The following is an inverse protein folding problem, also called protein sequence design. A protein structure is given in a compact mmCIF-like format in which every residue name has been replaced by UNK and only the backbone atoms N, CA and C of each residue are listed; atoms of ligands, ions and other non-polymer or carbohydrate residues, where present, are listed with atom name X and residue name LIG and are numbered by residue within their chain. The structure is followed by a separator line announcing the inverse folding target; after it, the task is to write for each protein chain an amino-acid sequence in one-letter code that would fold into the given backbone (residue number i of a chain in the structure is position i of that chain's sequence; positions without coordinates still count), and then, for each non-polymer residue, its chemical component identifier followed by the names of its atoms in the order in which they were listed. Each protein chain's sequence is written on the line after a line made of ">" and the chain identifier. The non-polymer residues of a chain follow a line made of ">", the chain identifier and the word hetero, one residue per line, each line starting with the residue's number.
data_IF_659806215135
#
_entry.id   IF_659806215135
#
_cell.length_a   1.000
_cell.length_b   1.000
_cell.length_c   1.000
_cell.angle_alpha   90.00
_cell.angle_beta   90.00
_cell.angle_gamma   90.00
#
_symmetry.space_group_name_H-M   'P 1'
#
loop_
_entity.id
_entity.type
_entity.pdbx_description
1 polymer ?
#
# COMPACT_ATOMS: atom_id res chain seq x y z
N UNK A 1 -10.18 28.01 28.09
CA UNK A 1 -10.53 27.72 27.13
C UNK A 1 -9.81 27.10 26.05
N UNK A 2 -10.67 26.06 25.35
CA UNK A 2 -10.10 24.56 24.70
C UNK A 2 -9.75 26.22 23.57
N UNK A 3 -8.56 25.77 22.74
CA UNK A 3 -8.38 26.54 21.21
C UNK A 3 -9.23 26.15 19.99
N UNK A 4 -10.09 27.32 20.04
CA UNK A 4 -10.81 26.85 19.16
C UNK A 4 -9.64 27.40 17.67
N UNK A 5 -9.77 25.67 16.57
CA UNK A 5 -9.13 25.87 15.45
C UNK A 5 -10.10 26.41 14.32
N UNK A 6 -9.89 26.70 13.57
CA UNK A 6 -10.60 27.17 12.42
C UNK A 6 -10.53 25.92 11.34
N UNK A 7 -11.57 26.11 10.48
CA UNK A 7 -11.14 24.62 9.58
C UNK A 7 -9.44 24.60 8.67
N UNK A 8 -9.30 25.62 8.62
CA UNK A 8 -8.07 25.58 7.47
C UNK A 8 -7.18 25.01 8.59
N UNK A 9 -7.01 25.82 10.15
CA UNK A 9 -6.00 24.55 11.17
C UNK A 9 -5.93 23.57 11.47
N UNK A 10 -7.59 23.38 11.18
CA UNK A 10 -7.89 21.71 11.53
C UNK A 10 -7.39 20.91 10.18
N UNK A 11 -7.43 21.01 8.80
CA UNK A 11 -7.21 20.35 7.62
C UNK A 11 -5.58 20.44 7.61
N UNK A 12 -4.71 21.45 8.11
CA UNK A 12 -3.49 21.44 8.32
C UNK A 12 -2.87 20.76 9.52
N UNK A 13 -3.76 20.27 10.54
CA UNK A 13 -3.09 19.44 11.96
C UNK A 13 -3.44 18.34 11.33
N UNK A 14 -4.34 17.73 10.76
CA UNK A 14 -4.74 16.80 10.47
C UNK A 14 -3.50 16.01 8.88
N UNK A 15 -3.33 16.88 8.31
CA UNK A 15 -2.52 16.57 7.33
C UNK A 15 -0.97 16.00 8.03
N UNK A 16 -0.39 17.43 8.83
CA UNK A 16 1.13 17.09 9.90
C UNK A 16 0.43 15.85 10.37
N UNK A 17 -0.66 15.52 11.28
CA UNK A 17 -0.88 14.44 12.30
C UNK A 17 -0.48 12.97 10.84
N UNK A 18 -0.62 13.07 9.67
CA UNK A 18 -0.75 11.66 8.90
C UNK A 18 0.62 11.52 8.45
N UNK A 19 1.18 12.55 8.28
CA UNK A 19 2.56 12.64 7.72
C UNK A 19 3.59 12.11 9.00
N UNK A 20 3.49 12.99 10.11
CA UNK A 20 4.41 12.52 11.25
C UNK A 20 4.21 11.24 11.83
N UNK A 21 2.77 10.45 11.78
CA UNK A 21 1.97 9.12 11.71
C UNK A 21 3.57 8.22 10.88
N UNK A 22 2.89 8.50 9.21
CA UNK A 22 3.63 7.71 8.35
C UNK A 22 4.94 7.84 8.84
N UNK A 23 5.85 9.07 9.23
CA UNK A 23 7.60 9.13 9.02
C UNK A 23 7.67 7.94 10.94
N UNK A 24 6.87 8.36 11.49
CA UNK A 24 7.50 7.63 12.97
C UNK A 24 6.85 6.10 12.63
N UNK A 25 5.76 5.42 11.69
CA UNK A 25 5.78 4.27 11.71
C UNK A 25 6.96 3.54 11.03
N UNK A 26 6.89 4.18 9.72
CA UNK A 26 8.39 3.78 9.09
C UNK A 26 9.44 3.79 10.14
N UNK A 27 9.62 4.51 11.08
CA UNK A 27 11.15 5.00 11.34
C UNK A 27 11.34 3.88 13.04
N UNK A 28 10.07 4.04 14.04
CA UNK A 28 9.79 3.06 14.94
C UNK A 28 8.66 2.19 15.08
N UNK A 29 7.98 1.92 14.01
CA UNK A 29 6.82 0.87 13.99
C UNK A 29 5.79 1.13 14.47
N UNK A 30 5.13 0.48 14.10
CA UNK A 30 3.31 0.55 15.30
C UNK A 30 3.66 0.78 16.59
N UNK A 31 4.04 -0.13 17.55
CA UNK A 31 4.20 0.05 18.93
C UNK A 31 4.96 1.11 19.41
N UNK A 32 5.97 2.22 18.44
CA UNK A 32 6.68 2.84 19.70
C UNK A 32 6.09 4.00 18.91
N UNK A 33 5.53 3.94 18.02
CA UNK A 33 4.91 5.44 17.61
C UNK A 33 3.68 5.76 18.59
N UNK A 34 4.05 6.69 19.36
CA UNK A 34 2.53 7.07 20.38
C UNK A 34 2.26 8.55 20.38
N UNK A 35 1.28 9.01 20.89
CA UNK A 35 0.73 10.07 21.06
C UNK A 35 1.28 11.25 20.81
N UNK A 36 1.66 11.15 22.44
CA UNK A 36 3.04 12.00 22.54
C UNK A 36 4.33 12.51 22.11
N UNK A 37 4.61 11.50 21.90
CA UNK A 37 5.32 11.48 20.09
C UNK A 37 4.97 12.19 19.07
N UNK A 38 3.85 12.22 18.56
CA UNK A 38 2.98 12.62 17.17
C UNK A 38 2.89 14.33 17.32
N UNK A 39 2.22 14.29 19.21
CA UNK A 39 1.78 15.76 18.83
C UNK A 39 2.89 16.98 19.66
N UNK A 40 3.87 16.44 20.16
CA UNK A 40 5.17 16.90 20.32
C UNK A 40 5.59 17.22 19.00
N UNK A 41 5.49 16.40 18.07
CA UNK A 41 5.93 16.58 16.30
C UNK A 41 5.20 17.75 15.82
N UNK A 42 3.80 17.24 15.80
CA UNK A 42 3.17 18.44 15.27
C UNK A 42 2.98 19.71 16.04
N UNK A 43 3.31 20.00 17.52
CA UNK A 43 3.50 21.15 18.00
C UNK A 43 1.85 20.79 18.97
N UNK A 44 0.82 20.61 18.70
CA UNK A 44 -0.44 20.34 19.38
C UNK A 44 -0.82 19.84 20.74
N UNK A 45 -1.73 20.08 21.59
CA UNK A 45 -1.65 19.87 22.99
C UNK A 45 -2.08 18.45 22.38
N UNK A 46 -2.03 17.49 23.58
CA UNK A 46 -2.26 15.96 23.59
C UNK A 46 -3.91 15.98 23.74
N UNK A 47 -4.45 16.72 23.98
CA UNK A 47 -6.33 16.87 23.87
C UNK A 47 -6.85 17.06 22.43
N UNK A 48 -5.87 17.86 21.72
CA UNK A 48 -5.89 18.42 20.43
C UNK A 48 -6.24 16.87 19.45
N UNK A 49 -4.96 15.59 19.37
CA UNK A 49 -4.94 15.05 19.10
C UNK A 49 -6.54 13.86 18.66
N UNK A 50 -7.39 13.95 20.31
CA UNK A 50 -8.31 13.11 20.31
C UNK A 50 -9.66 13.52 19.76
N UNK A 51 -9.48 15.40 19.20
CA UNK A 51 -10.49 16.36 18.16
C UNK A 51 -10.49 15.58 16.42
N UNK A 52 -9.78 14.66 16.32
CA UNK A 52 -9.39 13.93 14.88
C UNK A 52 -9.59 12.52 15.19
N UNK A 53 -9.12 12.10 15.95
CA UNK A 53 -8.59 10.79 15.99
C UNK A 53 -8.83 9.91 17.39
N UNK A 54 -9.58 9.10 17.60
CA UNK A 54 -10.10 8.45 18.63
C UNK A 54 -8.79 7.46 19.24
N UNK A 55 -8.01 7.13 18.40
CA UNK A 55 -7.05 6.18 18.78
C UNK A 55 -5.60 6.70 17.77
N UNK A 56 -4.43 6.15 18.25
CA UNK A 56 -3.15 6.52 17.68
C UNK A 56 -3.56 4.71 16.42
N UNK A 57 -4.21 3.96 16.52
CA UNK A 57 -4.30 3.33 15.70
C UNK A 57 -4.81 3.29 14.45
N UNK A 58 -5.89 4.11 15.01
CA UNK A 58 -6.77 4.86 13.85
C UNK A 58 -6.07 5.84 12.72
N UNK A 59 -5.31 6.96 13.10
CA UNK A 59 -4.49 7.42 12.38
C UNK A 59 -3.13 6.83 11.58
N UNK A 60 -2.65 5.36 12.42
CA UNK A 60 -1.94 4.77 11.25
C UNK A 60 -2.57 3.44 10.65
N UNK A 61 -3.97 3.36 10.59
CA UNK A 61 -4.44 2.80 9.49
C UNK A 61 -4.96 3.87 8.86
N UNK A 62 -5.15 4.78 8.86
CA UNK A 62 -5.51 5.98 7.58
C UNK A 62 -4.08 6.24 6.96
N UNK A 63 -2.86 6.31 7.30
CA UNK A 63 -1.97 6.46 6.52
C UNK A 63 -1.27 5.30 5.86
N UNK A 64 -1.60 3.98 6.23
CA UNK A 64 -2.01 2.55 5.09
C UNK A 64 -1.99 2.67 4.32
N UNK A 65 -3.90 3.09 4.39
CA UNK A 65 -4.93 3.15 3.82
C UNK A 65 -4.45 4.29 2.57
N UNK A 66 -3.98 5.60 2.85
CA UNK A 66 -2.97 6.55 2.00
C UNK A 66 -2.41 6.46 1.11
N UNK A 67 -1.05 5.06 1.52
CA UNK A 67 -0.15 4.68 0.91
C UNK A 67 -0.28 3.92 -0.33
N UNK A 68 -1.46 2.74 -0.13
CA UNK A 68 -2.01 2.02 -0.55
C UNK A 68 -2.53 2.96 -2.05
N UNK A 69 -3.39 3.84 -1.41
CA UNK A 69 -3.93 4.38 -2.81
C UNK A 69 -3.26 5.50 -3.65
N UNK A 70 -2.00 5.67 -3.05
CA UNK A 70 -1.12 6.49 -3.49
C UNK A 70 -0.41 5.70 -4.61
N UNK A 71 -0.01 4.45 -4.34
CA UNK A 71 0.94 2.91 -4.67
C UNK A 71 -0.28 2.90 -6.21
N UNK A 72 -1.92 2.45 -5.74
CA UNK A 72 -2.83 2.39 -6.92
C UNK A 72 -2.53 3.56 -8.09
N UNK A 73 -2.83 4.36 -7.61
CA UNK A 73 -2.22 5.76 -8.44
C UNK A 73 -1.77 5.35 -9.36
N UNK A 74 -0.58 5.74 -8.94
CA UNK A 74 1.00 5.38 -9.99
C UNK A 74 1.27 4.61 -10.75
N UNK A 75 0.46 2.93 -10.46
CA UNK A 75 0.55 1.55 -11.12
C UNK A 75 -0.46 2.15 -12.26
N UNK A 76 -1.53 2.41 -11.68
CA UNK A 76 -2.70 2.84 -12.80
C UNK A 76 -2.40 4.01 -13.86
N UNK A 77 -1.51 5.11 -13.65
CA UNK A 77 -1.01 5.84 -14.40
C UNK A 77 0.10 5.42 -15.18
N UNK A 78 1.12 4.69 -14.81
CA UNK A 78 2.45 4.02 -15.57
C UNK A 78 1.22 2.78 -16.49
N UNK A 79 0.41 2.33 -15.90
CA UNK A 79 -0.22 0.88 -17.41
C UNK A 79 -0.60 1.54 -18.30
N UNK A 80 -1.64 3.03 -17.89
CA UNK A 80 -1.94 3.63 -19.06
C UNK A 80 -0.81 4.01 -19.98
N UNK A 81 0.26 4.27 -19.36
CA UNK A 81 1.46 5.03 -20.07
C UNK A 81 1.85 3.49 -20.72
N UNK A 82 2.11 2.98 -20.98
CA UNK A 82 2.27 1.61 -21.43
C UNK A 82 2.36 1.77 -23.22
N UNK A 83 3.60 1.29 -23.74
CA UNK A 83 3.26 1.22 -25.41
C UNK A 83 2.68 -0.68 -25.33
N UNK A 84 1.79 -0.89 -26.04
CA UNK A 84 1.27 -2.28 -25.91
C UNK A 84 1.60 -2.53 -27.31
N UNK A 85 1.99 -1.60 -28.54
CA UNK A 85 1.82 -2.34 -29.66
C UNK A 85 3.53 -2.81 -29.76
N UNK A 86 4.87 -3.34 -28.94
CA UNK A 86 5.44 -4.26 -29.32
C UNK A 86 5.56 -5.08 -28.14
N UNK A 87 7.09 -6.00 -27.75
CA UNK A 87 7.06 -6.54 -26.82
C UNK A 87 6.03 -6.54 -25.22
N UNK A 88 4.34 -6.69 -25.49
CA UNK A 88 3.90 -6.55 -24.43
C UNK A 88 4.26 -6.97 -23.27
N UNK A 89 4.32 -8.29 -23.19
CA UNK A 89 5.02 -9.22 -22.44
C UNK A 89 6.20 -9.07 -21.50
N UNK A 90 7.24 -8.47 -22.22
CA UNK A 90 8.48 -8.13 -21.08
C UNK A 90 8.08 -6.26 -20.76
N UNK A 91 7.22 -5.59 -21.71
CA UNK A 91 6.82 -4.31 -20.98
C UNK A 91 5.97 -4.19 -19.68
N UNK A 92 5.04 -5.27 -20.07
CA UNK A 92 3.86 -5.16 -18.61
C UNK A 92 5.16 -6.10 -17.80
N UNK A 93 6.12 -7.05 -17.73
CA UNK A 93 6.73 -7.68 -16.69
C UNK A 93 7.80 -6.83 -16.31
N UNK A 94 8.43 -5.78 -16.68
CA UNK A 94 9.57 -5.03 -16.30
C UNK A 94 8.67 -3.75 -15.50
N UNK A 95 7.37 -3.44 -15.69
CA UNK A 95 6.09 -2.31 -15.72
C UNK A 95 5.98 -3.06 -14.24
N UNK A 96 5.71 -4.27 -13.88
CA UNK A 96 4.73 -4.71 -12.83
C UNK A 96 6.10 -5.36 -11.88
N UNK A 97 6.95 -5.52 -12.52
CA UNK A 97 8.63 -5.52 -11.64
C UNK A 97 9.32 -4.53 -10.64
N UNK A 98 9.20 -3.52 -11.70
CA UNK A 98 8.84 -1.98 -10.83
C UNK A 98 8.23 -1.49 -9.93
N UNK A 99 7.06 -1.89 -10.52
CA UNK A 99 6.17 -1.91 -9.28
C UNK A 99 6.36 -2.60 -8.38
N UNK A 100 6.50 -3.52 -7.84
CA UNK A 100 7.23 -4.55 -6.69
C UNK A 100 8.24 -3.49 -5.97
N UNK A 101 9.12 -3.30 -6.72
CA UNK A 101 10.89 -2.74 -5.99
C UNK A 101 10.41 -1.54 -5.76
N UNK A 102 9.44 -0.81 -6.23
CA UNK A 102 8.79 0.81 -5.32
C UNK A 102 8.17 0.31 -4.61
N UNK A 103 7.51 -0.66 -4.66
CA UNK A 103 6.54 -0.92 -2.85
C UNK A 103 7.65 -1.59 -2.46
N UNK A 104 8.64 -2.45 -2.51
CA UNK A 104 9.55 -2.80 -1.34
C UNK A 104 10.28 -1.26 -0.83
N UNK A 105 10.42 -0.21 -1.40
CA UNK A 105 11.20 0.94 -0.78
C UNK A 105 10.63 1.76 -0.06
N UNK A 106 9.28 1.02 -0.11
CA UNK A 106 8.08 2.55 1.04
C UNK A 106 7.95 1.83 2.29
N UNK A 107 8.71 2.23 2.99
CA UNK A 107 8.66 1.59 4.84
C UNK A 107 7.61 1.58 5.28
N UNK A 108 6.40 2.56 5.01
CA UNK A 108 4.92 1.99 5.24
C UNK A 108 4.73 0.98 4.83
N UNK A 109 5.13 -0.09 3.29
CA UNK A 109 4.09 -1.14 3.67
C UNK A 109 4.98 -2.36 4.07
N UNK A 110 6.37 -2.17 4.26
CA UNK A 110 7.16 -3.08 4.70
C UNK A 110 6.74 -3.23 5.88
N UNK A 111 5.70 -2.71 7.01
CA UNK A 111 5.41 -3.34 8.48
C UNK A 111 4.37 -3.99 8.20
N UNK A 112 3.51 -3.48 6.98
CA UNK A 112 2.53 -4.78 6.64
C UNK A 112 3.07 -6.55 7.10
N UNK A 113 4.12 -6.73 7.00
CA UNK A 113 4.90 -8.07 7.23
C UNK A 113 5.25 -7.84 8.85
N UNK A 114 5.42 -6.99 9.37
CA UNK A 114 5.74 -7.46 11.06
C UNK A 114 4.38 -7.58 11.75
N UNK A 115 4.72 -8.48 12.58
CA UNK A 115 3.86 -9.13 13.64
C UNK A 115 2.92 -8.02 14.44
N UNK A 116 3.23 -6.64 14.48
CA UNK A 116 2.49 -5.35 15.11
C UNK A 116 1.55 -5.07 13.53
N UNK A 117 1.44 -5.48 12.60
CA UNK A 117 -0.31 -5.10 11.97
C UNK A 117 -1.37 -6.31 12.67
N UNK A 118 -0.87 -7.35 12.60
CA UNK A 118 -1.77 -8.16 13.59
C UNK A 118 -2.56 -7.30 15.17
N UNK A 119 -1.40 -6.59 15.76
CA UNK A 119 -2.07 -5.93 16.70
C UNK A 119 -2.62 -4.24 15.98
N UNK A 120 -2.72 -3.96 14.91
CA UNK A 120 -3.18 -2.94 14.59
C UNK A 120 -4.93 -2.98 14.31
N UNK A 121 -4.68 -4.24 13.14
CA UNK A 121 -5.68 -4.72 12.97
C UNK A 121 -6.92 -5.09 13.82
N UNK A 122 -6.37 -6.04 14.66
CA UNK A 122 -7.23 -6.17 16.50
C UNK A 122 -8.23 -4.78 16.77
N UNK A 123 -7.76 -3.57 16.37
CA UNK A 123 -8.40 -2.26 16.64
C UNK A 123 -9.10 -1.82 15.84
N UNK A 124 -9.08 -2.23 14.37
CA UNK A 124 -10.18 -1.78 13.33
C UNK A 124 -11.02 -2.33 13.34
N UNK A 125 -12.21 -2.25 12.87
CA UNK A 125 -13.35 -2.38 12.70
C UNK A 125 -13.30 -4.02 11.25
N UNK A 126 -13.77 -5.09 11.55
CA UNK A 126 -13.38 -6.20 10.69
C UNK A 126 -13.55 -5.92 9.30
N UNK A 127 -15.25 -5.24 9.13
CA UNK A 127 -16.01 -4.55 8.13
C UNK A 127 -14.81 -3.61 7.29
N UNK A 128 -13.99 -2.67 7.82
CA UNK A 128 -13.42 -1.72 7.66
C UNK A 128 -12.00 -2.76 6.89
N UNK A 129 -11.12 -3.65 7.19
CA UNK A 129 -10.40 -4.57 6.67
C UNK A 129 -11.25 -5.29 5.73
N UNK A 130 -11.98 -5.76 5.75
CA UNK A 130 -12.64 -6.65 4.55
C UNK A 130 -13.49 -5.47 3.30
N UNK A 131 -13.49 -3.97 3.40
CA UNK A 131 -13.60 -3.33 2.44
C UNK A 131 -12.43 -3.00 1.78
N UNK A 132 -11.58 -2.67 2.35
CA UNK A 132 -10.00 -2.40 2.33
C UNK A 132 -9.32 -3.26 0.59
N UNK A 133 -9.55 -4.82 1.74
CA UNK A 133 -8.70 -5.96 1.18
C UNK A 133 -10.07 -6.14 -0.62
N UNK A 134 -10.99 -5.67 -0.22
CA UNK A 134 -12.12 -5.80 -1.89
C UNK A 134 -11.47 -4.61 -2.24
N UNK A 135 -11.04 -3.81 -2.29
CA UNK A 135 -10.88 -2.57 -2.71
C UNK A 135 -9.97 -2.68 -3.87
N UNK A 136 -8.55 -3.03 -2.98
CA UNK A 136 -7.30 -3.66 -3.74
C UNK A 136 -7.46 -4.62 -4.76
N UNK A 137 -8.47 -5.67 -4.37
CA UNK A 137 -9.00 -6.46 -5.78
C UNK A 137 -9.51 -6.02 -6.82
N UNK A 138 -10.52 -4.81 -6.75
CA UNK A 138 -11.24 -4.64 -7.89
C UNK A 138 -10.17 -3.55 -8.45
N UNK A 139 -9.20 -2.76 -7.78
CA UNK A 139 -8.02 -2.38 -8.18
C UNK A 139 -7.05 -2.74 -9.39
N UNK A 140 -6.69 -3.59 -9.25
CA UNK A 140 -6.10 -4.98 -9.68
C UNK A 140 -7.10 -5.34 -10.97
N UNK A 141 -8.33 -5.81 -10.77
CA UNK A 141 -9.16 -6.22 -11.93
C UNK A 141 -9.65 -4.88 -13.16
N UNK A 142 -9.45 -3.46 -12.46
CA UNK A 142 -9.59 -2.43 -13.54
C UNK A 142 -7.78 -1.83 -13.93
N UNK A 143 -6.73 -2.78 -13.60
CA UNK A 143 -5.73 -2.42 -14.45
C UNK A 143 -5.53 -3.69 -15.69
N UNK A 144 -5.91 -4.40 -15.08
CA UNK A 144 -6.23 -5.58 -16.29
C UNK A 144 -7.33 -5.28 -17.61
N UNK A 145 -8.31 -4.28 -17.43
CA UNK A 145 -9.24 -4.02 -17.76
C UNK A 145 -9.11 -3.31 -19.09
N UNK A 146 -7.57 -2.85 -18.99
CA UNK A 146 -7.08 -1.75 -20.42
C UNK A 146 -6.15 -2.33 -20.84
N UNK A 147 -5.65 -3.66 -20.33
CA UNK A 147 -4.78 -4.51 -21.57
C UNK A 147 -5.17 -5.55 -22.09
N UNK A 148 -4.97 -6.23 -23.35
CA UNK A 148 -6.00 -7.10 -23.95
C UNK A 148 -5.72 -8.43 -23.41
N UNK A 149 -6.65 -8.72 -22.93
CA UNK A 149 -6.54 -10.00 -22.31
C UNK A 149 -6.87 -11.25 -23.39
N UNK A 150 -6.69 -12.46 -23.04
CA UNK A 150 -7.42 -13.66 -23.97
C UNK A 150 -8.66 -13.94 -23.11
N UNK A 151 -9.50 -14.81 -24.28
CA UNK A 151 -10.66 -14.99 -23.95
C UNK A 151 -10.79 -16.07 -22.49
N UNK A 152 -11.83 -15.88 -21.64
CA UNK A 152 -11.91 -16.78 -20.59
C UNK A 152 -10.78 -16.62 -19.60
N UNK A 153 -10.28 -15.48 -19.35
CA UNK A 153 -9.41 -15.55 -18.20
C UNK A 153 -9.97 -14.73 -17.28
N UNK A 154 -10.01 -15.75 -15.86
CA UNK A 154 -10.72 -15.63 -14.60
C UNK A 154 -9.56 -14.71 -13.32
N UNK A 155 -10.37 -13.31 -13.89
CA UNK A 155 -9.76 -11.87 -13.52
C UNK A 155 -9.58 -12.17 -11.64
N UNK A 156 -10.47 -13.15 -11.29
CA UNK A 156 -10.21 -13.90 -9.77
C UNK A 156 -8.83 -14.20 -9.14
N UNK A 157 -8.67 -15.05 -10.48
CA UNK A 157 -7.60 -15.99 -9.91
C UNK A 157 -5.98 -15.45 -10.46
N UNK A 158 -6.21 -14.19 -11.10
CA UNK A 158 -5.16 -13.61 -11.84
C UNK A 158 -4.50 -12.19 -10.44
N UNK A 159 -5.64 -11.89 -10.05
CA UNK A 159 -5.55 -11.24 -8.94
C UNK A 159 -5.03 -11.57 -7.82
N UNK A 160 -5.49 -12.57 -7.40
CA UNK A 160 -5.50 -13.42 -6.02
C UNK A 160 -3.47 -14.04 -6.74
N UNK A 161 -3.63 -14.48 -7.92
CA UNK A 161 -1.53 -14.59 -8.32
C UNK A 161 -0.39 -13.50 -8.20
N UNK A 162 -0.88 -12.14 -8.10
CA UNK A 162 -0.30 -11.17 -7.68
C UNK A 162 -0.16 -10.21 -6.91
N UNK A 163 -1.76 -10.27 -6.03
CA UNK A 163 -1.68 -10.96 -4.48
C UNK A 163 -0.12 -11.96 -3.86
N UNK A 164 -0.16 -13.04 -4.32
CA UNK A 164 0.95 -13.96 -3.76
C UNK A 164 2.41 -13.74 -3.59
N UNK A 165 2.05 -12.85 -5.39
CA UNK A 165 3.63 -12.09 -5.66
C UNK A 165 3.95 -11.09 -4.65
N UNK A 166 2.95 -10.31 -4.39
CA UNK A 166 3.19 -9.67 -3.00
C UNK A 166 3.25 -9.64 -2.20
N UNK A 167 3.32 -11.26 -1.64
CA UNK A 167 3.57 -11.70 -0.01
C UNK A 167 4.77 -12.33 -0.13
N UNK A 168 5.39 -12.59 -1.29
CA UNK A 168 6.64 -13.34 -1.50
C UNK A 168 7.73 -12.24 -1.30
N UNK A 169 7.17 -10.81 -2.22
CA UNK A 169 8.38 -9.82 -2.01
C UNK A 169 8.55 -9.01 -0.29
N UNK A 170 7.44 -9.26 0.46
CA UNK A 170 7.70 -9.36 1.83
C UNK A 170 8.54 -9.95 2.29
N UNK A 171 8.97 -11.21 1.83
CA UNK A 171 9.64 -12.30 2.47
C UNK A 171 10.97 -12.53 1.58
N UNK A 172 11.62 -11.32 1.25
CA UNK A 172 12.57 -11.33 0.22
C UNK A 172 14.24 -11.45 1.07
N UNK A 173 14.48 -11.13 1.99
CA UNK A 173 15.42 -11.75 3.04
C UNK A 173 15.75 -13.13 3.23
N UNK A 174 14.10 -13.50 2.63
CA UNK A 174 14.43 -15.48 2.78
C UNK A 174 14.94 -15.90 1.31
N UNK A 175 15.02 -15.47 0.18
CA UNK A 175 15.70 -15.27 -0.77
C UNK A 175 17.16 -15.25 -1.25
N UNK A 176 17.79 -15.71 -1.92
CA UNK A 176 18.67 -15.09 -2.25
C UNK A 176 18.92 -13.88 -3.41
N UNK A 177 19.44 -12.81 -2.82
CA UNK A 177 19.34 -11.77 -3.51
C UNK A 177 19.76 -12.01 -4.67
N UNK A 178 20.85 -12.95 -5.06
CA UNK A 178 20.81 -12.84 -6.66
C UNK A 178 20.30 -13.38 -7.22
N UNK A 179 19.27 -14.04 -6.98
CA UNK A 179 18.22 -14.86 -7.94
C UNK A 179 16.23 -14.12 -7.73
N UNK A 180 16.34 -13.24 -6.35
CA UNK A 180 15.02 -12.96 -5.72
C UNK A 180 14.66 -11.93 -7.35
N UNK A 181 15.53 -11.26 -7.96
CA UNK A 181 14.71 -10.08 -9.36
C UNK A 181 14.47 -11.09 -9.86
N UNK A 182 15.46 -11.97 -10.48
CA UNK A 182 14.95 -13.48 -11.60
C UNK A 182 13.77 -14.04 -11.03
N UNK A 183 13.76 -14.63 -9.64
CA UNK A 183 12.37 -15.17 -9.62
C UNK A 183 11.30 -14.65 -9.41
N UNK A 184 11.03 -12.96 -9.23
CA UNK A 184 9.64 -12.47 -8.97
C UNK A 184 9.77 -12.27 -10.82
N UNK A 185 10.54 -12.15 -11.42
CA UNK A 185 10.04 -12.09 -13.35
C UNK A 185 9.59 -12.85 -13.47
N UNK A 186 10.20 -14.01 -13.59
CA UNK A 186 9.73 -15.86 -13.26
C UNK A 186 8.26 -15.92 -13.35
N UNK A 187 8.20 -15.12 -11.93
CA UNK A 187 6.35 -15.49 -11.42
C UNK A 187 5.67 -13.83 -12.17
N UNK A 188 5.90 -12.65 -12.70
CA UNK A 188 5.61 -12.15 -12.78
C UNK A 188 5.28 -12.78 -14.71
N UNK A 189 6.10 -12.60 -15.18
CA UNK A 189 6.43 -13.34 -16.90
C UNK A 189 5.39 -14.51 -17.13
N UNK A 190 5.35 -15.15 -16.08
CA UNK A 190 4.60 -16.80 -16.01
C UNK A 190 2.98 -16.18 -15.88
N UNK A 191 2.80 -14.98 -14.89
CA UNK A 191 1.32 -14.86 -15.05
C UNK A 191 0.57 -13.91 -16.15
N UNK A 192 1.28 -12.85 -16.54
CA UNK A 192 1.19 -12.34 -17.74
C UNK A 192 1.04 -13.08 -19.23
N UNK A 193 1.82 -13.85 -19.06
CA UNK A 193 1.87 -15.28 -20.37
C UNK A 193 0.43 -15.78 -20.33
N UNK A 194 -0.14 -16.06 -19.47
CA UNK A 194 -1.16 -17.23 -19.75
C UNK A 194 -2.24 -16.33 -20.03
N UNK A 195 -2.34 -14.79 -19.48
CA UNK A 195 -3.02 -13.46 -19.60
C UNK A 195 -3.25 -12.93 -20.92
N UNK A 196 -2.03 -12.77 -21.66
CA UNK A 196 -2.09 -11.80 -22.61
C UNK A 196 -2.04 -12.66 -24.11
N UNK A 197 -3.16 -12.03 -24.75
CA UNK A 197 -3.06 -12.97 -26.38
C UNK A 197 -1.96 -12.58 -27.03
#
# INVERSE_FOLDING_TARGET
>A
MPKCYTNQEKDEIKRRLMEEAGYCMAQYGIKKTTVDELVKRVGIPKGTFYLFYESKERLLWEVILAAHEQMEREMAEKVAAVDLTGDTLNALTDLFLGFYQMAEEMPVLQILNSEEINLLTKKIPAEEIAAHQKEDTMEISRLFAQIPLCEGVDIGAVTAAFHAIYFATLERDKIDPEDYEKGLRLLIGGVLMQILA
#
